data_IF_769155618858
#
_entry.id   IF_769155618858
#
_cell.length_a   1.000
_cell.length_b   1.000
_cell.length_c   1.000
_cell.angle_alpha   90.00
_cell.angle_beta   90.00
_cell.angle_gamma   90.00
#
_symmetry.space_group_name_H-M   'P 1'
#
loop_
_entity.id
_entity.type
_entity.pdbx_description
1 polymer ?
#
# COMPACT_ATOMS: atom_id res chain seq x y z
N UNK A 1 -46.50 -37.77 7.47
CA UNK A 1 -45.62 -37.03 8.66
C UNK A 1 -44.12 -37.26 9.05
N UNK A 2 -43.14 -36.32 8.23
CA UNK A 2 -41.67 -36.58 8.83
C UNK A 2 -41.36 -35.01 8.78
N UNK A 3 -40.95 -34.43 10.10
CA UNK A 3 -40.61 -32.94 9.94
C UNK A 3 -39.19 -32.17 9.87
N UNK A 4 -39.56 -31.49 8.75
CA UNK A 4 -38.59 -30.34 8.39
C UNK A 4 -37.09 -30.42 8.91
N UNK A 5 -36.05 -30.22 7.94
CA UNK A 5 -34.90 -30.70 8.31
C UNK A 5 -34.70 -29.03 6.76
N UNK A 6 -34.78 -27.62 7.34
CA UNK A 6 -34.33 -26.92 6.90
C UNK A 6 -32.70 -26.68 7.25
N UNK A 7 -31.98 -27.54 6.18
CA UNK A 7 -30.76 -27.41 6.60
C UNK A 7 -30.50 -25.74 5.73
N UNK A 8 -30.62 -25.02 6.71
CA UNK A 8 -30.27 -23.38 6.56
C UNK A 8 -28.45 -22.83 5.53
N UNK A 9 -28.32 -23.37 4.87
CA UNK A 9 -27.35 -22.78 4.40
C UNK A 9 -27.15 -21.49 4.69
N UNK A 10 -26.65 -21.23 5.41
CA UNK A 10 -25.69 -19.69 5.66
C UNK A 10 -24.73 -19.81 4.66
N UNK A 11 -24.60 -19.70 3.48
CA UNK A 11 -23.89 -18.81 2.43
C UNK A 11 -23.62 -17.82 2.71
N UNK A 12 -23.21 -17.26 4.16
CA UNK A 12 -22.02 -16.12 4.67
C UNK A 12 -21.61 -16.09 3.25
N UNK A 13 -21.87 -14.75 2.39
CA UNK A 13 -21.17 -14.26 1.29
C UNK A 13 -19.76 -14.27 1.82
N UNK A 14 -18.54 -15.17 1.82
CA UNK A 14 -17.41 -14.27 2.21
C UNK A 14 -16.99 -12.87 1.67
N UNK A 15 -17.30 -12.02 1.39
CA UNK A 15 -16.78 -10.70 0.80
C UNK A 15 -15.29 -10.29 0.90
N UNK A 16 -14.76 -11.15 0.04
CA UNK A 16 -13.16 -11.07 0.20
C UNK A 16 -13.38 -9.60 -0.71
N UNK A 17 -12.86 -8.98 0.49
CA UNK A 17 -12.08 -7.67 -0.18
C UNK A 17 -10.50 -7.50 -0.76
N UNK A 18 -10.23 -6.95 -1.92
CA UNK A 18 -9.27 -6.84 -2.95
C UNK A 18 -7.99 -6.34 -1.83
N UNK A 19 -7.12 -7.13 -1.71
CA UNK A 19 -5.96 -7.09 -0.66
C UNK A 19 -5.08 -7.06 -1.40
N UNK A 20 -3.65 -6.26 -1.52
CA UNK A 20 -2.95 -5.51 -2.07
C UNK A 20 -2.00 -5.86 -1.30
N UNK A 21 -0.98 -6.54 -1.23
CA UNK A 21 0.25 -6.52 -0.87
C UNK A 21 1.41 -7.25 -1.56
N UNK A 22 1.87 -5.80 -1.81
CA UNK A 22 3.71 -5.76 -2.68
C UNK A 22 4.49 -6.77 -2.04
N UNK A 23 5.03 -7.40 -3.47
CA UNK A 23 6.17 -9.05 -3.22
C UNK A 23 7.32 -8.34 -3.26
N UNK A 24 8.26 -8.56 -2.35
CA UNK A 24 9.54 -8.07 -2.59
C UNK A 24 9.99 -9.32 -2.20
N UNK A 25 11.21 -9.94 -2.90
CA UNK A 25 11.68 -11.02 -2.77
C UNK A 25 13.50 -10.60 -2.05
N UNK A 26 13.59 -11.52 -1.43
CA UNK A 26 14.76 -11.22 -0.81
C UNK A 26 16.11 -10.95 -1.88
N UNK A 27 16.23 -11.87 -2.98
CA UNK A 27 17.54 -11.93 -3.94
C UNK A 27 17.36 -10.52 -4.80
N UNK A 28 16.48 -10.21 -5.05
CA UNK A 28 15.63 -8.83 -5.46
C UNK A 28 16.88 -7.65 -5.35
N UNK A 29 17.59 -7.34 -5.72
CA UNK A 29 18.07 -5.15 -5.74
C UNK A 29 17.52 -4.79 -7.05
N UNK A 30 16.93 -3.70 -7.08
CA UNK A 30 16.91 -2.89 -8.18
C UNK A 30 15.83 -1.44 -7.52
N UNK A 31 16.62 -0.11 -8.83
CA UNK A 31 16.63 0.72 -8.43
C UNK A 31 15.02 1.13 -8.38
N UNK A 32 13.85 0.86 -8.17
CA UNK A 32 12.51 1.29 -8.24
C UNK A 32 11.59 -0.01 -7.42
N UNK A 33 10.82 0.27 -6.55
CA UNK A 33 9.41 -0.59 -5.67
C UNK A 33 8.85 -1.79 -6.23
N UNK A 34 9.20 -1.73 -7.81
CA UNK A 34 8.12 -3.23 -7.85
C UNK A 34 6.99 -2.66 -8.79
N UNK A 35 5.93 -3.57 -9.63
CA UNK A 35 4.86 -2.86 -10.65
C UNK A 35 3.91 -2.80 -9.72
N UNK A 36 3.66 -2.55 -8.18
CA UNK A 36 2.48 -2.87 -7.17
C UNK A 36 2.53 -1.30 -7.42
N UNK A 37 3.40 -0.82 -6.89
CA UNK A 37 3.81 0.35 -6.50
C UNK A 37 4.28 2.12 -7.42
N UNK A 38 3.96 2.55 -7.07
CA UNK A 38 4.60 3.87 -7.53
C UNK A 38 5.10 5.19 -6.65
N UNK A 39 6.40 5.05 -7.33
CA UNK A 39 7.97 5.98 -6.11
C UNK A 39 7.15 7.47 -6.67
N UNK A 40 7.69 8.36 -6.19
CA UNK A 40 8.08 9.66 -5.85
C UNK A 40 8.82 9.87 -5.38
N UNK A 41 9.37 11.05 -5.31
CA UNK A 41 10.56 10.82 -6.69
C UNK A 41 10.88 9.19 -6.64
N UNK A 42 11.07 8.86 -8.41
CA UNK A 42 11.25 7.17 -8.42
C UNK A 42 12.69 6.86 -8.32
N UNK A 43 13.77 8.20 -7.92
CA UNK A 43 14.99 8.09 -8.03
C UNK A 43 15.61 7.60 -6.35
N UNK A 44 14.74 7.97 -5.48
CA UNK A 44 14.53 7.55 -4.23
C UNK A 44 14.68 6.81 -3.29
N UNK A 45 14.03 5.96 -4.24
CA UNK A 45 13.73 4.34 -4.03
C UNK A 45 14.53 3.00 -4.60
N UNK A 46 14.76 2.06 -3.71
CA UNK A 46 15.64 0.98 -4.08
C UNK A 46 14.62 -0.18 -3.44
N UNK A 47 14.26 -1.58 -4.08
CA UNK A 47 14.02 -2.87 -3.22
C UNK A 47 15.70 -3.59 -3.19
N UNK A 48 15.52 -4.00 -1.71
CA UNK A 48 16.91 -4.48 -1.40
C UNK A 48 16.82 -5.49 -0.22
N UNK A 49 16.76 -6.74 -0.09
CA UNK A 49 16.52 -8.09 0.77
C UNK A 49 15.50 -7.82 1.15
N UNK A 50 14.43 -7.79 0.62
CA UNK A 50 12.92 -8.20 1.02
C UNK A 50 12.50 -6.67 0.95
N UNK A 51 12.90 -5.52 1.53
CA UNK A 51 11.95 -4.10 1.60
C UNK A 51 12.76 -3.38 0.43
N UNK A 52 11.99 -1.93 0.68
CA UNK A 52 12.01 -0.93 -0.19
C UNK A 52 12.64 -0.03 0.54
N UNK A 53 13.75 0.58 0.44
CA UNK A 53 13.80 1.79 1.02
C UNK A 53 14.05 3.14 0.35
N UNK A 54 14.16 4.32 1.10
CA UNK A 54 13.91 5.78 0.74
C UNK A 54 15.60 5.54 1.15
N UNK A 55 16.29 6.20 -0.15
CA UNK A 55 17.91 6.30 0.16
C UNK A 55 18.28 7.78 0.26
N UNK A 56 17.22 8.66 -0.17
CA UNK A 56 17.26 9.80 -0.29
C UNK A 56 16.21 10.71 1.04
N UNK A 57 16.85 10.99 1.79
CA UNK A 57 15.98 12.08 2.99
C UNK A 57 15.34 12.94 2.15
N UNK A 58 13.56 13.43 2.70
CA UNK A 58 13.05 14.72 2.13
C UNK A 58 11.73 14.56 2.41
N UNK A 59 11.42 15.72 2.74
CA UNK A 59 9.62 16.10 2.24
C UNK A 59 8.86 14.99 0.92
N UNK A 60 7.59 14.38 1.35
CA UNK A 60 6.99 14.04 0.29
C UNK A 60 7.19 12.75 -1.06
N UNK A 61 8.56 11.83 -0.01
CA UNK A 61 8.96 10.61 -0.14
C UNK A 61 7.58 9.69 -0.02
N UNK A 62 6.87 9.38 -1.29
CA UNK A 62 5.76 8.84 -1.16
C UNK A 62 5.74 7.23 -1.93
N UNK A 63 5.06 6.54 -1.44
CA UNK A 63 4.79 4.85 -2.16
C UNK A 63 3.36 4.90 -2.44
N UNK A 64 2.61 4.73 -3.64
CA UNK A 64 1.34 4.59 -3.42
C UNK A 64 0.80 3.32 -4.07
N UNK A 65 -0.03 2.40 -4.12
CA UNK A 65 -0.35 1.26 -4.66
C UNK A 65 -0.85 1.78 -6.46
N UNK A 66 -0.15 1.33 -7.59
CA UNK A 66 -0.68 1.06 -8.79
C UNK A 66 -1.97 0.37 -9.15
N UNK A 67 -2.45 -0.66 -8.32
CA UNK A 67 -3.15 -1.74 -8.83
C UNK A 67 -4.78 -1.78 -8.30
N UNK A 68 -4.76 -1.15 -7.23
CA UNK A 68 -5.77 -0.47 -6.61
C UNK A 68 -5.83 1.12 -6.07
N UNK A 69 -7.16 1.12 -6.02
CA UNK A 69 -7.88 2.51 -5.34
C UNK A 69 -8.69 2.42 -4.32
N UNK A 70 -9.09 3.58 -3.93
CA UNK A 70 -10.56 3.14 -3.04
C UNK A 70 -11.86 3.80 -3.63
N UNK A 71 -12.49 3.09 -3.65
CA UNK A 71 -13.97 3.90 -4.07
C UNK A 71 -14.92 4.86 -3.65
N UNK A 72 -15.40 5.11 -4.03
CA UNK A 72 -16.75 6.31 -3.32
C UNK A 72 -17.38 5.50 -1.89
N UNK A 73 -17.46 4.11 -2.25
CA UNK A 73 -18.08 3.42 -1.20
C UNK A 73 -17.62 3.28 0.80
N UNK A 74 -19.35 3.40 1.42
CA UNK A 74 -18.63 3.82 2.61
C UNK A 74 -18.61 2.58 2.74
N UNK A 75 -17.38 1.87 3.31
CA UNK A 75 -16.72 0.70 3.49
C UNK A 75 -15.52 0.92 4.69
N UNK A 76 -15.24 0.00 5.24
CA UNK A 76 -14.10 -0.01 6.16
C UNK A 76 -12.74 -0.45 5.13
N UNK A 77 -11.55 0.31 5.44
CA UNK A 77 -10.55 -0.58 4.88
C UNK A 77 -9.37 -0.77 5.95
N UNK A 78 -8.28 -0.92 5.45
CA UNK A 78 -7.21 -1.62 6.52
C UNK A 78 -6.21 -1.16 5.39
N UNK A 79 -5.38 0.14 5.92
CA UNK A 79 -3.90 0.27 5.00
C UNK A 79 -2.76 -0.11 6.40
N UNK A 80 -1.75 -1.28 6.52
CA UNK A 80 -1.06 -1.35 7.48
C UNK A 80 0.34 -1.17 6.41
N UNK A 81 1.33 -0.35 6.86
CA UNK A 81 2.93 -0.08 6.99
C UNK A 81 3.57 -0.57 8.08
N UNK A 82 4.52 -1.58 7.66
CA UNK A 82 5.39 -1.76 8.97
C UNK A 82 7.04 -1.03 8.05
N UNK A 83 7.26 -0.26 8.98
CA UNK A 83 8.77 0.71 8.87
C UNK A 83 9.75 0.44 10.17
N UNK A 84 10.87 0.74 9.69
CA UNK A 84 12.28 0.44 10.22
C UNK A 84 13.39 1.89 10.06
N UNK A 85 13.97 2.00 10.66
CA UNK A 85 15.06 3.39 10.56
C UNK A 85 16.73 2.26 10.06
N UNK A 86 16.24 3.48 8.48
CA UNK A 86 17.71 2.44 7.94
C UNK A 86 18.85 3.29 8.56
N UNK A 87 18.73 4.50 8.38
CA UNK A 87 19.70 5.22 9.01
C UNK A 87 19.42 6.52 10.46
N UNK A 88 20.34 6.15 11.45
CA UNK A 88 20.60 7.07 12.75
C UNK A 88 21.10 8.16 12.68
N UNK A 89 21.12 8.82 11.55
CA UNK A 89 21.90 10.21 11.39
C UNK A 89 20.59 11.36 10.79
N UNK A 90 20.76 11.53 11.68
CA UNK A 90 19.00 12.75 11.35
C UNK A 90 19.58 14.25 10.98
N UNK A 91 19.09 14.71 9.51
CA UNK A 91 19.45 16.11 9.22
C UNK A 91 18.46 16.99 9.90
N UNK A 92 17.24 16.24 9.90
CA UNK A 92 16.06 17.22 10.53
C UNK A 92 15.31 16.15 10.93
N UNK A 93 13.91 16.67 12.11
CA UNK A 93 13.01 15.99 12.46
C UNK A 93 12.37 15.70 11.19
N UNK A 94 11.58 14.41 11.46
CA UNK A 94 10.93 13.67 10.37
C UNK A 94 10.20 13.00 10.77
N UNK A 95 8.95 12.50 9.73
CA UNK A 95 7.85 11.27 9.68
C UNK A 95 7.63 10.69 8.80
N UNK A 96 6.93 9.19 9.43
CA UNK A 96 6.75 8.56 8.39
C UNK A 96 5.30 8.29 8.40
N UNK A 97 4.54 8.16 7.63
CA UNK A 97 2.85 7.61 8.08
C UNK A 97 1.91 7.39 6.72
N UNK A 98 0.84 7.39 6.61
CA UNK A 98 -0.50 6.53 5.69
C UNK A 98 -1.14 8.04 5.21
N UNK A 99 -0.95 8.31 3.85
CA UNK A 99 -1.59 9.33 3.56
C UNK A 99 -3.31 8.66 2.78
N UNK A 100 -4.30 9.26 2.91
CA UNK A 100 -5.86 8.85 2.45
C UNK A 100 -6.39 9.61 1.70
N UNK A 101 -6.92 9.69 0.44
CA UNK A 101 -7.82 10.47 -0.03
C UNK A 101 -6.88 11.43 -1.27
N UNK A 102 -5.54 11.03 -1.42
CA UNK A 102 -5.02 11.69 -2.75
C UNK A 102 -5.92 11.63 -4.04
N UNK A 103 -5.60 12.91 -4.26
CA UNK A 103 -6.34 13.48 -5.60
C UNK A 103 -5.77 14.76 -6.12
N UNK A 104 -5.55 14.49 -7.93
CA UNK A 104 -4.98 15.67 -8.42
C UNK A 104 -6.03 16.32 -9.32
N UNK A 105 -5.81 17.92 -9.62
CA UNK A 105 -7.00 18.35 -10.23
C UNK A 105 -7.53 18.03 -11.24
N UNK A 106 -7.19 16.45 -11.89
CA UNK A 106 -7.44 15.34 -13.10
C UNK A 106 -8.17 14.56 -12.44
N UNK A 107 -8.20 14.69 -11.28
CA UNK A 107 -8.74 13.29 -10.27
C UNK A 107 -7.39 11.95 -10.48
N UNK A 108 -6.11 12.08 -11.50
CA UNK A 108 -5.46 10.77 -10.51
C UNK A 108 -4.47 10.96 -9.68
N UNK A 109 -4.29 10.24 -9.00
CA UNK A 109 -3.92 10.83 -7.53
C UNK A 109 -2.41 10.62 -7.53
N UNK A 110 -2.08 10.43 -9.20
CA UNK A 110 -0.08 10.43 -9.04
C UNK A 110 -0.02 11.35 -9.28
N UNK A 111 -1.01 12.63 -10.03
CA UNK A 111 -0.55 14.09 -9.70
C UNK A 111 0.18 14.57 -8.72
N UNK A 112 -0.64 13.77 -6.98
CA UNK A 112 -1.53 14.44 -6.17
C UNK A 112 -0.08 13.76 -5.10
N UNK A 113 0.90 12.79 -5.76
CA UNK A 113 1.87 11.88 -5.21
C UNK A 113 2.84 12.44 -5.49
#
# INVERSE_FOLDING_TARGET
MQPLLFLLLVLGSLASAATIEPRWQETITRPWPGPDLWANPAEDWTTKAGRIENTFSGGNRNLVPLTAELTPAKAPFTVRCRTDQVSTVFQLQGFVGIQVGLSGPSGDFREAA
#
